data_IF_974644017064
#
_entry.id   IF_974644017064
#
_cell.length_a   1.000
_cell.length_b   1.000
_cell.length_c   1.000
_cell.angle_alpha   90.00
_cell.angle_beta   90.00
_cell.angle_gamma   90.00
#
_symmetry.space_group_name_H-M   'P 1'
#
loop_
_entity.id
_entity.type
_entity.pdbx_description
1 polymer ?
#
# COMPACT_ATOMS: atom_id res chain seq x y z
N UNK A 1 -80.79 -55.06 27.91
CA UNK A 1 -79.98 -55.31 26.81
C UNK A 1 -79.47 -53.62 27.29
N UNK A 2 -78.69 -53.88 27.83
CA UNK A 2 -77.59 -51.86 28.01
C UNK A 2 -77.33 -51.85 26.70
N UNK A 3 -77.76 -50.79 26.32
CA UNK A 3 -77.61 -49.61 25.21
C UNK A 3 -76.09 -48.94 25.45
N UNK A 4 -75.32 -49.54 24.50
CA UNK A 4 -73.72 -49.17 24.07
C UNK A 4 -73.96 -47.51 23.26
N UNK A 5 -73.94 -46.26 24.17
CA UNK A 5 -73.57 -45.62 23.08
C UNK A 5 -72.72 -44.81 23.37
N UNK A 6 -72.03 -45.42 21.54
CA UNK A 6 -70.80 -44.67 21.10
C UNK A 6 -71.26 -43.02 21.37
N UNK A 7 -69.81 -42.78 21.61
CA UNK A 7 -69.57 -41.44 22.24
C UNK A 7 -68.92 -40.56 20.61
N UNK A 8 -69.43 -39.91 20.07
CA UNK A 8 -69.40 -39.15 19.00
C UNK A 8 -67.92 -38.38 19.42
N UNK A 9 -66.67 -39.07 18.67
CA UNK A 9 -65.93 -37.90 18.31
C UNK A 9 -66.31 -36.56 17.55
N UNK A 10 -66.62 -35.53 18.21
CA UNK A 10 -67.15 -34.60 17.55
C UNK A 10 -66.54 -33.75 16.04
N UNK A 11 -65.55 -33.51 16.35
CA UNK A 11 -64.16 -32.22 15.80
C UNK A 11 -64.13 -32.52 14.06
N UNK A 12 -64.66 -31.89 13.48
CA UNK A 12 -64.33 -32.72 11.66
C UNK A 12 -63.37 -31.05 11.74
N UNK A 13 -62.36 -31.70 11.30
CA UNK A 13 -61.04 -30.51 10.94
C UNK A 13 -61.36 -30.36 9.11
N UNK A 14 -61.11 -28.79 9.00
CA UNK A 14 -61.75 -28.00 7.98
C UNK A 14 -60.95 -27.63 7.24
N UNK A 15 -59.73 -27.65 7.52
CA UNK A 15 -58.49 -26.60 7.17
C UNK A 15 -58.87 -25.01 7.31
N UNK A 16 -58.44 -24.31 6.51
CA UNK A 16 -58.76 -22.69 6.69
C UNK A 16 -60.18 -22.95 6.42
N UNK A 17 -60.60 -21.36 7.51
CA UNK A 17 -61.74 -20.87 7.38
C UNK A 17 -61.78 -20.25 6.06
N UNK A 18 -62.87 -20.41 5.47
CA UNK A 18 -63.15 -19.87 4.00
C UNK A 18 -64.55 -18.72 4.00
N UNK A 19 -64.83 -17.74 3.77
CA UNK A 19 -65.73 -16.86 3.45
C UNK A 19 -66.79 -17.74 2.30
N UNK A 20 -68.55 -17.34 2.42
CA UNK A 20 -69.48 -17.81 2.63
C UNK A 20 -69.21 -19.48 2.11
N UNK A 21 -68.77 -19.81 2.88
CA UNK A 21 -68.99 -21.73 3.65
C UNK A 21 -69.87 -22.11 4.35
N UNK A 22 -70.59 -23.17 4.45
CA UNK A 22 -71.45 -23.94 5.05
C UNK A 22 -70.76 -25.00 6.47
N UNK A 23 -70.64 -24.09 7.67
CA UNK A 23 -69.62 -24.76 9.00
C UNK A 23 -71.27 -25.51 9.51
N UNK A 24 -70.79 -26.59 10.20
CA UNK A 24 -71.68 -27.23 11.29
C UNK A 24 -71.08 -27.25 12.29
N UNK A 25 -71.66 -27.36 13.29
CA UNK A 25 -71.45 -27.60 14.88
C UNK A 25 -70.53 -28.52 14.78
N UNK A 26 -68.88 -28.54 15.32
CA UNK A 26 -68.18 -29.39 15.78
C UNK A 26 -67.05 -29.10 14.86
N UNK A 27 -67.48 -28.40 13.60
CA UNK A 27 -66.22 -28.40 12.70
C UNK A 27 -65.12 -27.45 13.09
N UNK A 28 -64.23 -27.52 12.90
CA UNK A 28 -62.80 -26.88 13.40
C UNK A 28 -62.23 -26.52 12.41
N UNK A 29 -62.18 -25.11 12.16
CA UNK A 29 -61.42 -24.02 11.07
C UNK A 29 -59.83 -23.46 12.14
N UNK A 30 -59.18 -23.03 11.03
CA UNK A 30 -57.55 -22.65 11.10
C UNK A 30 -58.05 -21.08 10.68
N UNK A 31 -58.24 -19.89 11.18
CA UNK A 31 -58.17 -18.69 11.00
C UNK A 31 -57.03 -17.83 11.51
N UNK A 32 -56.00 -17.53 11.07
CA UNK A 32 -54.74 -16.67 11.42
C UNK A 32 -53.92 -18.20 11.64
N UNK A 33 -53.36 -17.87 13.30
CA UNK A 33 -52.26 -18.59 13.90
C UNK A 33 -53.38 -19.53 14.63
N UNK A 34 -54.69 -19.17 14.60
CA UNK A 34 -55.78 -20.02 15.80
C UNK A 34 -56.39 -20.69 15.30
N UNK A 35 -56.95 -22.08 16.24
CA UNK A 35 -58.12 -22.84 15.42
C UNK A 35 -59.11 -22.44 17.02
N UNK A 36 -60.54 -22.75 16.01
CA UNK A 36 -61.61 -22.16 16.09
C UNK A 36 -62.74 -23.83 15.75
N UNK A 37 -63.94 -23.92 17.09
CA UNK A 37 -64.66 -24.63 16.62
C UNK A 37 -65.96 -24.15 16.56
N UNK A 38 -66.64 -24.37 15.62
CA UNK A 38 -68.18 -23.94 15.22
C UNK A 38 -69.02 -24.05 16.34
N UNK A 39 -69.47 -23.52 17.11
CA UNK A 39 -70.63 -23.53 18.13
C UNK A 39 -71.90 -23.81 17.56
N UNK A 40 -72.33 -22.94 16.85
CA UNK A 40 -73.56 -22.62 15.89
C UNK A 40 -73.52 -22.68 14.48
N UNK A 41 -74.06 -24.22 13.89
CA UNK A 41 -74.18 -24.21 12.21
C UNK A 41 -74.57 -23.10 11.22
N UNK A 42 -73.80 -22.14 10.41
CA UNK A 42 -73.88 -21.03 10.06
C UNK A 42 -73.52 -21.20 8.30
N UNK A 43 -73.90 -20.24 7.54
CA UNK A 43 -73.08 -19.96 6.51
C UNK A 43 -72.16 -18.77 6.82
N UNK A 44 -70.46 -19.14 7.00
CA UNK A 44 -69.84 -17.81 7.16
C UNK A 44 -70.11 -16.88 6.40
N UNK A 45 -70.00 -15.43 7.24
CA UNK A 45 -69.27 -13.96 6.53
C UNK A 45 -68.23 -13.61 5.63
N UNK A 46 -68.48 -12.62 4.99
CA UNK A 46 -67.47 -12.27 3.89
C UNK A 46 -66.00 -12.28 4.81
N UNK A 47 -66.19 -11.87 6.46
CA UNK A 47 -64.86 -11.44 6.74
C UNK A 47 -64.97 -12.44 8.60
N UNK A 48 -64.43 -13.35 8.75
CA UNK A 48 -64.20 -14.14 10.22
C UNK A 48 -65.05 -13.03 11.33
N UNK A 49 -64.21 -12.17 11.43
CA UNK A 49 -64.84 -11.10 12.69
C UNK A 49 -65.91 -10.81 12.82
N UNK A 50 -66.82 -10.43 11.57
CA UNK A 50 -68.43 -10.30 11.81
C UNK A 50 -68.78 -11.98 12.36
N UNK A 51 -68.33 -13.14 12.20
CA UNK A 51 -68.82 -14.22 12.82
C UNK A 51 -68.58 -14.57 14.87
N UNK A 52 -67.36 -14.28 14.77
CA UNK A 52 -67.22 -14.00 15.88
C UNK A 52 -67.87 -12.68 16.72
N UNK A 53 -68.14 -11.76 16.29
CA UNK A 53 -68.86 -10.59 17.19
C UNK A 53 -70.69 -10.79 16.71
N UNK A 54 -70.93 -12.04 16.33
CA UNK A 54 -72.07 -12.45 16.33
C UNK A 54 -73.01 -12.56 17.72
N UNK A 55 -73.74 -12.61 17.87
CA UNK A 55 -74.71 -13.57 19.46
C UNK A 55 -75.53 -14.20 19.18
N UNK A 56 -75.54 -15.52 19.67
CA UNK A 56 -74.43 -15.83 19.80
C UNK A 56 -73.57 -15.96 19.35
N UNK A 57 -72.28 -16.03 19.77
CA UNK A 57 -71.14 -16.45 19.17
C UNK A 57 -71.00 -17.84 18.25
N UNK A 58 -70.74 -17.81 17.14
CA UNK A 58 -70.46 -18.70 15.98
C UNK A 58 -69.43 -19.23 16.07
N UNK A 59 -68.12 -18.92 16.64
CA UNK A 59 -67.20 -19.64 16.48
C UNK A 59 -66.31 -19.86 18.20
N UNK A 60 -66.03 -20.90 18.96
CA UNK A 60 -65.29 -20.24 20.24
C UNK A 60 -64.05 -20.96 19.96
N UNK A 61 -62.68 -20.66 20.24
CA UNK A 61 -61.48 -20.90 20.34
C UNK A 61 -60.89 -21.54 20.81
N UNK A 62 -60.18 -22.73 20.02
CA UNK A 62 -60.44 -24.05 20.32
C UNK A 62 -58.47 -23.79 20.95
N UNK A 63 -57.61 -23.40 20.41
CA UNK A 63 -56.52 -23.19 20.73
C UNK A 63 -55.51 -21.90 20.39
N UNK A 64 -54.65 -21.20 21.16
CA UNK A 64 -53.86 -20.24 20.74
C UNK A 64 -52.61 -21.04 19.93
N UNK A 65 -52.26 -19.77 18.78
CA UNK A 65 -50.99 -20.60 18.42
C UNK A 65 -50.02 -19.18 17.72
N UNK A 66 -48.89 -19.20 17.01
CA UNK A 66 -48.55 -18.39 16.28
C UNK A 66 -48.54 -18.70 14.58
N UNK A 67 -48.38 -17.60 14.04
CA UNK A 67 -48.12 -17.85 12.65
C UNK A 67 -46.82 -17.49 12.16
N UNK A 68 -45.54 -18.07 11.97
CA UNK A 68 -45.13 -17.15 10.81
C UNK A 68 -45.27 -16.63 9.76
N UNK A 69 -45.45 -15.71 9.12
CA UNK A 69 -45.60 -15.13 7.87
C UNK A 69 -44.39 -15.01 6.52
N UNK A 70 -42.91 -14.32 7.17
CA UNK A 70 -41.75 -13.94 6.77
C UNK A 70 -41.51 -12.62 7.17
N UNK A 71 -41.34 -12.10 5.92
CA UNK A 71 -40.55 -10.76 5.88
C UNK A 71 -42.17 -9.52 5.93
N UNK A 72 -42.08 -8.70 6.74
CA UNK A 72 -43.25 -7.29 6.79
C UNK A 72 -43.38 -6.99 5.56
N UNK A 73 -45.05 -7.22 4.46
CA UNK A 73 -44.80 -6.83 3.81
C UNK A 73 -45.82 -4.92 3.28
N UNK A 74 -45.67 -4.48 2.24
CA UNK A 74 -47.28 -3.73 2.32
C UNK A 74 -48.58 -4.26 1.87
N UNK A 75 -49.03 -3.46 2.33
CA UNK A 75 -50.76 -3.61 1.48
C UNK A 75 -51.27 -5.55 1.92
N UNK A 76 -50.54 -6.02 2.91
CA UNK A 76 -50.48 -7.10 3.60
C UNK A 76 -51.75 -7.47 4.41
N UNK A 77 -53.02 -8.38 4.07
CA UNK A 77 -53.82 -8.59 5.75
C UNK A 77 -52.64 -9.76 6.44
N UNK A 78 -52.69 -8.91 7.47
CA UNK A 78 -51.86 -9.88 8.43
C UNK A 78 -53.19 -9.97 9.79
N UNK A 79 -53.60 -11.11 10.55
CA UNK A 79 -54.20 -11.88 11.38
C UNK A 79 -53.50 -11.65 12.42
N UNK A 80 -54.69 -11.61 13.82
CA UNK A 80 -53.91 -11.71 15.23
C UNK A 80 -52.65 -13.02 14.97
N UNK A 81 -51.88 -12.66 16.60
CA UNK A 81 -50.72 -13.88 16.09
C UNK A 81 -50.14 -14.06 14.80
N UNK A 82 -50.42 -13.10 13.70
CA UNK A 82 -48.62 -13.53 12.79
C UNK A 82 -47.99 -13.13 13.20
N UNK A 83 -46.93 -13.71 13.23
CA UNK A 83 -45.47 -13.20 12.77
C UNK A 83 -44.71 -12.85 12.25
N UNK A 84 -43.31 -11.33 12.01
CA UNK A 84 -43.27 -11.03 10.97
C UNK A 84 -42.19 -10.51 11.19
N UNK A 85 -41.01 -10.73 10.46
CA UNK A 85 -39.51 -9.96 10.39
C UNK A 85 -39.44 -8.41 9.67
N UNK A 86 -39.01 -7.70 10.42
CA UNK A 86 -38.92 -6.53 9.95
C UNK A 86 -37.91 -5.60 10.56
N UNK A 87 -36.91 -5.33 9.96
CA UNK A 87 -35.72 -5.42 10.37
C UNK A 87 -34.57 -6.68 10.85
N UNK A 88 -33.83 -5.86 11.99
CA UNK A 88 -33.39 -7.35 13.13
C UNK A 88 -34.31 -7.67 13.91
N UNK A 89 -35.94 -7.42 14.10
CA UNK A 89 -36.33 -7.69 14.72
C UNK A 89 -37.60 -8.70 14.40
N UNK A 90 -38.45 -8.95 14.96
CA UNK A 90 -39.93 -9.89 14.86
C UNK A 90 -40.61 -9.20 16.00
N UNK A 91 -41.63 -9.50 14.96
CA UNK A 91 -43.03 -8.54 15.60
C UNK A 91 -44.30 -9.27 15.61
N UNK A 92 -45.29 -9.58 16.68
CA UNK A 92 -46.40 -10.13 16.58
C UNK A 92 -47.75 -9.34 16.36
N UNK A 93 -48.92 -9.41 15.34
CA UNK A 93 -49.65 -9.24 15.22
C UNK A 93 -50.75 -9.25 16.52
N UNK A 94 -51.14 -8.09 16.89
CA UNK A 94 -52.03 -8.01 18.33
C UNK A 94 -53.71 -7.52 17.55
N UNK A 95 -53.38 -6.71 16.41
CA UNK A 95 -54.96 -6.45 15.93
C UNK A 95 -54.91 -6.75 14.33
N UNK A 96 -55.83 -7.39 13.69
CA UNK A 96 -56.12 -7.82 12.67
C UNK A 96 -55.93 -6.81 11.84
N UNK A 97 -55.06 -6.19 10.66
CA UNK A 97 -55.18 -5.57 9.90
C UNK A 97 -54.98 -5.84 8.49
N UNK A 98 -54.76 -4.76 7.36
CA UNK A 98 -54.03 -4.56 6.04
C UNK A 98 -52.77 -3.42 6.80
N UNK A 99 -51.44 -4.01 6.32
CA UNK A 99 -51.02 -3.01 6.84
C UNK A 99 -50.45 -1.82 5.92
N UNK A 100 -49.67 -1.03 6.06
CA UNK A 100 -49.59 0.17 5.00
C UNK A 100 -49.30 -0.08 3.55
N UNK A 101 -49.92 0.39 2.95
CA UNK A 101 -49.67 1.08 1.24
C UNK A 101 -48.18 1.28 1.09
N UNK A 102 -47.15 1.90 1.67
CA UNK A 102 -45.75 2.43 0.95
C UNK A 102 -44.86 1.38 1.60
N UNK A 103 -43.69 1.70 1.34
CA UNK A 103 -42.42 1.09 2.04
C UNK A 103 -42.04 2.11 2.62
N UNK A 104 -42.08 3.40 2.31
CA UNK A 104 -41.64 4.32 2.83
C UNK A 104 -42.08 4.62 4.43
N UNK A 105 -43.44 4.29 5.08
CA UNK A 105 -44.42 4.17 5.93
C UNK A 105 -43.23 2.92 7.08
N UNK A 106 -43.49 2.12 6.27
CA UNK A 106 -42.90 0.68 7.20
C UNK A 106 -44.04 0.10 7.95
N UNK A 107 -43.86 -0.73 8.70
CA UNK A 107 -44.16 -1.33 10.00
C UNK A 107 -44.49 -0.19 10.96
N UNK A 108 -43.85 0.86 11.10
CA UNK A 108 -44.09 2.33 12.36
C UNK A 108 -45.34 2.75 11.77
N UNK A 109 -45.92 2.68 10.56
CA UNK A 109 -47.21 3.64 10.73
C UNK A 109 -48.18 2.46 11.33
N UNK A 110 -48.47 1.47 11.36
CA UNK A 110 -49.35 0.27 12.16
C UNK A 110 -48.59 -0.49 13.02
N UNK A 111 -47.66 0.66 13.99
CA UNK A 111 -46.73 0.27 15.06
C UNK A 111 -47.81 -0.10 16.20
N UNK A 112 -49.08 0.39 16.42
CA UNK A 112 -49.88 0.08 17.46
C UNK A 112 -50.66 -1.33 17.24
N UNK A 113 -50.44 -1.64 15.87
CA UNK A 113 -50.99 -3.33 16.13
C UNK A 113 -50.11 -4.57 16.10
N UNK A 114 -48.97 -3.79 16.79
CA UNK A 114 -47.64 -5.31 16.84
C UNK A 114 -47.34 -4.71 18.11
N UNK A 115 -46.47 -5.99 18.34
CA UNK A 115 -45.98 -5.83 19.66
C UNK A 115 -44.76 -6.72 19.20
N UNK A 116 -43.75 -6.33 20.20
CA UNK A 116 -42.34 -6.84 19.81
C UNK A 116 -42.54 -8.15 20.41
N UNK A 117 -41.83 -9.03 19.42
CA UNK A 117 -41.66 -10.35 19.72
C UNK A 117 -40.37 -10.95 20.12
N UNK A 118 -39.67 -11.11 18.97
CA UNK A 118 -38.21 -11.15 19.98
C UNK A 118 -36.98 -10.11 18.98
N UNK A 119 -36.25 -9.83 19.28
CA UNK A 119 -34.60 -8.96 18.88
C UNK A 119 -33.94 -9.92 18.26
N UNK A 120 -33.49 -9.59 17.49
CA UNK A 120 -31.90 -10.11 16.57
C UNK A 120 -31.52 -9.17 15.38
N UNK A 121 -30.75 -9.57 15.19
CA UNK A 121 -29.92 -9.07 14.00
C UNK A 121 -30.44 -9.17 12.58
N UNK A 122 -30.42 -8.10 11.53
CA UNK A 122 -30.47 -8.17 10.03
C UNK A 122 -29.11 -7.80 9.25
N UNK A 123 -28.23 -8.83 8.64
CA UNK A 123 -27.04 -8.17 8.12
C UNK A 123 -27.64 -7.59 6.73
N UNK A 124 -27.05 -6.47 6.33
CA UNK A 124 -27.34 -5.60 5.20
C UNK A 124 -26.00 -5.37 4.40
N UNK A 125 -24.82 -6.39 3.98
CA UNK A 125 -23.56 -6.13 3.63
C UNK A 125 -23.22 -4.46 4.10
N UNK A 126 -22.59 -3.79 3.14
CA UNK A 126 -21.83 -2.26 2.81
C UNK A 126 -23.26 -1.63 3.07
N UNK A 127 -23.47 -0.67 3.94
CA UNK A 127 -24.09 0.45 4.10
C UNK A 127 -24.18 0.90 2.28
N UNK A 128 -25.24 1.65 1.74
CA UNK A 128 -25.56 1.98 0.63
C UNK A 128 -26.52 3.49 0.71
N UNK A 129 -26.23 4.39 -0.18
CA UNK A 129 -27.14 5.06 -0.59
C UNK A 129 -28.54 5.52 -0.63
N UNK A 130 -29.29 5.90 -0.41
CA UNK A 130 -31.18 6.05 -0.66
C UNK A 130 -31.27 4.86 -0.21
N UNK A 131 -31.03 3.85 0.88
CA UNK A 131 -31.78 2.30 1.68
C UNK A 131 -32.33 2.72 2.59
N UNK A 132 -33.39 1.97 2.39
CA UNK A 132 -34.25 2.24 4.09
C UNK A 132 -33.41 0.84 4.63
N UNK A 133 -33.11 1.54 5.95
CA UNK A 133 -32.97 0.70 6.87
C UNK A 133 -33.75 0.56 8.21
N UNK A 134 -33.78 -0.22 8.37
CA UNK A 134 -34.56 -0.67 9.78
C UNK A 134 -33.87 -0.75 11.12
N UNK A 135 -34.25 -0.78 12.39
CA UNK A 135 -33.83 -1.02 13.64
C UNK A 135 -33.46 -2.35 13.47
N UNK A 136 -32.25 -2.65 14.16
CA UNK A 136 -31.08 -3.76 14.37
C UNK A 136 -30.39 -4.24 12.62
N UNK A 137 -31.15 -3.04 11.82
CA UNK A 137 -30.27 -3.93 10.77
C UNK A 137 -28.38 -3.39 10.74
N UNK A 138 -27.57 -4.14 10.19
CA UNK A 138 -26.43 -4.08 10.28
C UNK A 138 -26.03 -4.31 9.10
N UNK A 139 -25.05 -2.99 9.08
CA UNK A 139 -24.36 -2.54 7.94
C UNK A 139 -22.20 -2.94 7.98
N UNK A 140 -21.82 -3.29 7.41
CA UNK A 140 -20.36 -2.79 7.24
C UNK A 140 -20.33 -1.39 6.48
N UNK A 141 -19.29 -0.54 7.49
CA UNK A 141 -19.11 1.16 6.50
C UNK A 141 -17.40 1.55 6.93
N UNK A 142 -16.39 1.24 5.75
CA UNK A 142 -15.20 1.39 6.80
C UNK A 142 -14.80 -0.02 7.47
N UNK A 143 -13.71 0.26 8.11
CA UNK A 143 -13.59 -1.10 9.15
C UNK A 143 -14.39 -1.15 10.06
N UNK A 144 -15.66 -0.26 10.21
CA UNK A 144 -16.63 -0.71 11.17
C UNK A 144 -17.68 -1.47 10.90
N UNK A 145 -18.52 -2.36 11.60
CA UNK A 145 -19.96 -2.80 11.34
C UNK A 145 -20.89 -1.87 12.55
N UNK A 146 -22.15 -0.82 11.82
CA UNK A 146 -22.73 -0.58 12.60
C UNK A 146 -24.36 -1.13 12.45
N UNK A 147 -25.15 -0.84 13.61
CA UNK A 147 -25.98 -1.24 13.99
C UNK A 147 -27.52 -0.13 13.68
N UNK A 148 -28.11 -0.24 13.65
CA UNK A 148 -29.13 0.96 12.98
C UNK A 148 -30.07 0.98 14.24
N UNK A 149 -30.12 1.92 14.34
CA UNK A 149 -31.11 2.30 15.80
C UNK A 149 -32.65 2.89 15.82
N UNK A 150 -31.99 3.95 14.84
CA UNK A 150 -33.79 4.16 14.20
C UNK A 150 -33.91 4.27 12.51
N UNK A 151 -35.59 3.94 12.55
CA UNK A 151 -35.96 3.58 10.70
C UNK A 151 -35.57 5.39 10.28
N UNK A 152 -34.90 5.27 8.74
CA UNK A 152 -34.78 5.77 8.09
C UNK A 152 -34.01 5.20 6.93
N UNK A 153 -34.43 6.39 5.80
CA UNK A 153 -33.31 5.83 4.38
C UNK A 153 -32.49 6.95 4.67
N UNK A 154 -31.19 6.14 4.39
CA UNK A 154 -29.92 6.83 4.19
C UNK A 154 -29.82 8.11 2.88
N UNK A 155 -28.99 8.71 3.32
CA UNK A 155 -28.55 9.92 2.44
C UNK A 155 -27.82 9.54 1.15
N UNK A 156 -28.84 10.29 0.11
CA UNK A 156 -28.47 10.12 -1.07
C UNK A 156 -27.56 10.16 -1.96
N UNK A 157 -26.12 10.92 -1.32
CA UNK A 157 -24.88 10.61 -1.85
C UNK A 157 -24.09 10.13 -0.85
N UNK A 158 -22.90 9.13 -2.01
CA UNK A 158 -22.05 8.48 -1.75
C UNK A 158 -20.54 9.36 -0.51
N UNK A 159 -20.64 10.91 -0.88
CA UNK A 159 -19.78 11.89 -0.57
C UNK A 159 -20.20 12.30 1.18
N UNK A 160 -21.92 12.51 1.80
CA UNK A 160 -21.99 12.58 2.64
C UNK A 160 -21.92 11.02 3.55
N UNK A 161 -21.88 9.92 3.21
CA UNK A 161 -21.43 8.26 3.86
C UNK A 161 -22.65 8.22 4.98
N UNK A 162 -22.09 7.30 5.84
CA UNK A 162 -22.93 6.89 6.96
C UNK A 162 -23.57 8.22 7.87
N UNK A 163 -21.99 9.05 7.82
CA UNK A 163 -21.84 10.08 8.63
C UNK A 163 -22.92 10.73 9.22
N UNK A 164 -23.69 11.50 7.21
CA UNK A 164 -24.49 12.11 7.66
C UNK A 164 -25.84 11.76 8.51
N UNK A 165 -25.95 10.87 8.45
CA UNK A 165 -27.24 10.27 9.35
C UNK A 165 -26.34 8.88 10.82
N UNK A 166 -24.97 9.37 11.07
CA UNK A 166 -24.74 8.58 12.44
C UNK A 166 -25.35 8.94 13.49
N UNK A 167 -26.26 9.63 14.20
CA UNK A 167 -27.18 9.72 15.22
C UNK A 167 -28.52 8.56 15.28
N UNK A 168 -28.56 8.03 13.40
CA UNK A 168 -29.42 6.58 13.31
C UNK A 168 -28.35 5.65 14.03
N UNK A 169 -27.46 5.45 13.96
CA UNK A 169 -26.22 4.16 13.99
C UNK A 169 -25.58 4.15 15.22
N UNK A 170 -25.41 3.29 15.52
CA UNK A 170 -24.63 2.55 17.05
C UNK A 170 -23.30 1.86 16.27
N UNK A 171 -22.03 1.57 16.93
CA UNK A 171 -21.23 1.30 16.76
C UNK A 171 -21.48 -0.28 17.36
N UNK A 172 -21.09 -1.39 16.46
CA UNK A 172 -21.36 -2.85 17.01
C UNK A 172 -20.22 -3.06 17.05
N UNK A 173 -19.73 -3.17 16.37
CA UNK A 173 -17.77 -3.96 15.89
C UNK A 173 -17.24 -2.68 15.35
N UNK A 174 -15.78 -2.77 15.98
CA UNK A 174 -14.64 -2.24 15.10
C UNK A 174 -13.84 -3.48 14.79
N UNK A 175 -13.21 -3.05 13.97
CA UNK A 175 -12.48 -3.71 12.38
C UNK A 175 -11.71 -3.08 11.76
N UNK A 176 -10.56 -3.52 10.96
CA UNK A 176 -10.08 -2.45 9.64
C UNK A 176 -10.47 -3.91 8.35
N UNK A 177 -10.78 -2.66 7.31
CA UNK A 177 -10.92 -3.03 6.26
C UNK A 177 -9.68 -2.60 4.99
N UNK A 178 -8.97 -3.92 4.46
CA UNK A 178 -7.97 -3.71 3.58
C UNK A 178 -8.73 -2.97 2.33
N UNK A 179 -7.93 -1.88 1.69
CA UNK A 179 -8.16 -1.04 0.87
C UNK A 179 -7.44 -1.00 -0.21
N UNK A 180 -5.95 -2.19 -0.15
CA UNK A 180 -4.97 -1.83 -1.43
C UNK A 180 -4.48 -0.59 -1.29
N UNK A 181 -3.96 -0.35 -2.29
CA UNK A 181 -3.02 0.39 -2.47
C UNK A 181 -3.67 2.30 -2.17
N UNK A 182 -3.96 3.21 -1.53
CA UNK A 182 -3.68 4.48 -1.69
C UNK A 182 -4.06 5.12 -3.03
N UNK A 183 -5.04 5.73 -3.00
CA UNK A 183 -5.23 6.39 -4.71
C UNK A 183 -6.18 7.75 -4.10
N UNK A 184 -5.26 8.82 -4.98
CA UNK A 184 -5.85 10.27 -5.13
C UNK A 184 -7.23 10.02 -5.10
N UNK A 185 -8.29 10.97 -4.83
CA UNK A 185 -9.78 11.24 -5.24
C UNK A 185 -10.71 10.18 -4.44
N UNK A 186 -10.62 9.06 -3.78
CA UNK A 186 -11.04 7.93 -3.36
C UNK A 186 -11.57 8.46 -1.52
N UNK A 187 -12.84 7.99 -1.97
CA UNK A 187 -13.43 8.14 -0.26
C UNK A 187 -13.10 6.85 0.87
N UNK A 188 -12.08 7.30 1.73
CA UNK A 188 -11.95 6.43 2.65
C UNK A 188 -12.13 6.49 3.79
N UNK A 189 -12.78 5.96 4.46
CA UNK A 189 -13.51 5.44 5.95
C UNK A 189 -12.53 5.02 7.13
N UNK A 190 -13.17 5.57 7.74
CA UNK A 190 -12.72 5.49 9.50
C UNK A 190 -12.00 3.73 9.12
N UNK A 191 -10.95 3.00 9.97
CA UNK A 191 -10.18 2.38 9.96
C UNK A 191 -10.13 1.46 8.67
N UNK A 192 -10.07 2.37 7.20
CA UNK A 192 -9.69 1.68 6.15
C UNK A 192 -8.30 1.46 6.20
N UNK A 193 -7.33 0.51 5.74
CA UNK A 193 -6.37 0.25 5.78
C UNK A 193 -5.95 -0.01 4.31
N UNK A 194 -4.85 1.01 3.98
CA UNK A 194 -3.98 1.06 2.45
C UNK A 194 -2.88 0.87 2.49
N UNK A 195 -2.08 0.32 1.83
CA UNK A 195 -0.39 0.50 1.25
C UNK A 195 0.04 1.76 0.79
N UNK A 196 0.48 2.67 1.42
CA UNK A 196 1.34 3.60 0.96
C UNK A 196 2.91 3.55 0.91
N UNK A 197 3.73 3.57 0.19
CA UNK A 197 5.14 2.98 0.09
C UNK A 197 5.26 1.72 0.03
N UNK A 198 6.06 1.13 1.64
CA UNK A 198 6.59 -0.21 1.71
C UNK A 198 5.56 0.15 3.15
N UNK A 199 4.55 0.97 3.25
CA UNK A 199 4.10 0.78 4.78
C UNK A 199 2.55 0.50 4.59
N UNK A 200 2.14 0.06 5.51
CA UNK A 200 0.44 0.27 6.10
C UNK A 200 -0.35 1.50 6.83
N UNK A 201 -0.93 1.93 6.23
CA UNK A 201 -1.34 3.29 7.00
C UNK A 201 -2.95 2.89 7.11
N UNK A 202 -3.29 3.13 7.98
CA UNK A 202 -4.83 3.48 8.94
C UNK A 202 -5.81 4.43 8.81
N UNK A 203 -7.12 4.82 7.98
CA UNK A 203 -7.77 5.95 8.50
C UNK A 203 -8.13 6.05 9.50
N UNK A 204 -7.84 7.34 10.00
CA UNK A 204 -8.24 7.42 11.60
C UNK A 204 -9.22 8.76 11.38
N UNK A 205 -9.68 9.45 10.02
CA UNK A 205 -10.79 10.63 10.13
C UNK A 205 -10.85 10.20 8.59
N UNK A 206 -12.48 9.73 8.61
CA UNK A 206 -12.67 9.56 6.74
C UNK A 206 -12.71 10.78 6.45
N UNK A 207 -12.05 10.61 4.93
CA UNK A 207 -12.43 11.74 4.00
C UNK A 207 -12.32 11.35 2.65
N UNK A 208 -12.47 12.08 1.58
CA UNK A 208 -12.05 12.11 -0.11
C UNK A 208 -10.16 12.40 -0.13
N UNK A 209 -9.53 11.22 -0.63
CA UNK A 209 -8.20 11.41 -0.57
C UNK A 209 -7.85 12.74 -1.24
N UNK A 210 -6.63 13.33 -0.74
CA UNK A 210 -6.35 15.08 -1.67
C UNK A 210 -5.30 14.35 -2.79
N UNK A 211 -4.98 14.91 -3.36
CA UNK A 211 -3.40 15.26 -4.71
C UNK A 211 -2.22 14.39 -4.43
N UNK A 212 -2.14 14.19 -3.07
CA UNK A 212 -0.86 13.54 -2.36
C UNK A 212 -1.00 12.97 -0.94
N UNK A 213 -0.90 12.03 -0.92
CA UNK A 213 -0.72 11.19 0.36
C UNK A 213 -0.22 12.14 1.65
N UNK A 214 1.08 12.42 1.22
CA UNK A 214 1.46 13.57 2.37
C UNK A 214 0.43 14.41 2.80
N UNK A 215 -0.62 15.13 2.19
CA UNK A 215 -1.54 16.14 2.66
C UNK A 215 -2.18 15.54 3.72
N UNK A 216 -2.55 14.20 3.51
CA UNK A 216 -3.79 14.19 4.43
C UNK A 216 -3.03 13.45 5.51
N UNK A 217 -1.96 12.88 5.25
CA UNK A 217 -0.79 12.75 6.58
C UNK A 217 -0.53 13.33 7.52
N UNK A 218 -0.20 14.69 7.02
CA UNK A 218 0.02 15.66 7.70
C UNK A 218 -0.88 16.26 8.27
N UNK A 219 -2.52 16.27 7.52
CA UNK A 219 -3.78 16.56 8.60
C UNK A 219 -4.14 15.37 9.10
N UNK A 220 -3.02 14.60 9.76
CA UNK A 220 -3.00 13.99 10.71
C UNK A 220 -4.66 12.70 10.43
N UNK A 221 -5.22 12.43 9.09
CA UNK A 221 -6.45 11.52 8.28
C UNK A 221 -5.83 10.51 8.47
N UNK A 222 -4.20 9.85 8.27
CA UNK A 222 -3.95 8.63 8.71
C UNK A 222 -2.90 8.87 9.73
N UNK A 223 -2.66 7.20 10.40
CA UNK A 223 -1.47 6.41 11.06
C UNK A 223 -0.85 5.37 10.44
N UNK A 224 0.61 5.39 11.02
CA UNK A 224 0.80 4.36 10.37
C UNK A 224 0.24 3.22 11.17
N UNK A 225 -0.01 2.05 10.37
CA UNK A 225 -0.51 0.80 10.62
C UNK A 225 0.34 -0.39 11.08
N UNK A 226 1.78 -0.13 10.03
CA UNK A 226 2.52 -1.19 10.05
C UNK A 226 3.72 -0.76 9.35
N UNK A 227 4.79 -0.90 9.54
CA UNK A 227 6.53 -0.72 8.81
C UNK A 227 6.21 -1.76 7.96
N UNK A 228 7.03 -1.46 6.59
CA UNK A 228 7.16 -2.47 5.38
C UNK A 228 8.50 -2.13 4.99
N UNK A 229 9.37 -3.13 4.01
CA UNK A 229 10.44 -2.75 3.21
C UNK A 229 9.88 -3.39 2.03
N UNK A 230 10.45 -2.67 0.97
CA UNK A 230 9.71 -2.80 -0.89
C UNK A 230 10.96 -2.77 -1.47
N UNK A 231 11.39 -3.95 -2.25
CA UNK A 231 12.81 -3.79 -3.14
C UNK A 231 12.23 -2.37 -4.21
N UNK A 232 13.00 -1.92 -4.28
CA UNK A 232 12.84 -0.87 -5.93
C UNK A 232 13.89 -1.49 -7.13
N UNK A 233 14.81 -2.16 -6.63
CA UNK A 233 15.71 -2.42 -7.19
C UNK A 233 17.21 -1.45 -7.83
N UNK A 234 17.70 -0.46 -8.41
CA UNK A 234 18.93 0.06 -8.18
C UNK A 234 18.28 1.04 -8.23
N UNK A 235 18.92 2.10 -7.52
CA UNK A 235 18.65 3.76 -7.45
C UNK A 235 18.52 4.43 -8.63
N UNK A 236 17.68 5.28 -8.97
CA UNK A 236 18.01 5.77 -10.27
C UNK A 236 17.60 7.90 -9.51
N UNK A 237 18.41 8.52 -10.41
CA UNK A 237 17.97 9.72 -10.27
C UNK A 237 16.07 10.57 -10.59
N UNK A 238 15.85 10.95 -10.63
CA UNK A 238 14.30 12.17 -10.92
C UNK A 238 13.02 10.82 -10.44
N UNK A 239 13.48 9.97 -9.17
CA UNK A 239 12.46 9.09 -9.20
C UNK A 239 12.05 9.04 -7.82
N UNK A 240 10.48 9.13 -7.61
CA UNK A 240 10.01 9.41 -6.41
C UNK A 240 10.22 8.02 -5.24
N UNK A 241 10.43 8.36 -4.36
CA UNK A 241 10.86 7.19 -3.46
C UNK A 241 9.85 7.37 -2.08
N UNK A 242 9.76 6.55 -1.41
CA UNK A 242 8.44 6.47 -0.52
C UNK A 242 9.19 5.60 1.01
N UNK A 243 8.91 5.98 2.38
CA UNK A 243 9.32 5.44 2.81
C UNK A 243 9.66 3.97 3.27
N UNK A 244 10.37 3.27 3.57
CA UNK A 244 11.07 1.94 3.53
C UNK A 244 11.23 1.30 2.14
N UNK A 245 11.53 1.64 0.96
CA UNK A 245 11.97 1.75 -0.07
C UNK A 245 13.13 1.19 0.20
N UNK A 246 13.82 -0.22 -0.87
CA UNK A 246 15.08 -0.76 -0.38
C UNK A 246 15.47 -0.61 -2.16
N UNK A 247 16.77 0.32 -2.49
CA UNK A 247 17.54 0.40 -3.59
C UNK A 247 19.01 0.07 -3.09
N UNK A 248 19.68 -0.23 -4.27
CA UNK A 248 20.86 -0.81 -4.59
C UNK A 248 21.75 0.07 -5.29
N UNK A 249 22.54 0.94 -4.64
CA UNK A 249 23.98 1.55 -4.99
C UNK A 249 25.31 1.67 -4.65
N UNK A 250 26.12 0.74 -6.05
CA UNK A 250 26.94 0.24 -5.89
C UNK A 250 26.92 -0.86 -5.50
N UNK A 251 27.20 -1.02 -4.19
CA UNK A 251 27.61 -2.47 -3.53
C UNK A 251 26.77 -2.81 -2.66
N UNK A 252 26.14 -1.53 -2.01
CA UNK A 252 25.38 -1.47 -0.30
C UNK A 252 23.77 -1.32 -1.25
N UNK A 253 22.58 -1.58 0.02
CA UNK A 253 21.70 -1.68 -0.26
C UNK A 253 20.83 -0.25 0.83
N UNK A 254 20.09 0.55 0.69
CA UNK A 254 19.75 1.66 1.00
C UNK A 254 18.08 1.69 1.36
N UNK A 255 17.82 2.13 2.80
CA UNK A 255 16.29 2.13 2.47
C UNK A 255 15.97 3.72 2.85
N UNK A 256 14.48 4.09 2.17
CA UNK A 256 14.52 5.05 2.30
C UNK A 256 13.97 5.51 3.76
N UNK A 257 14.33 7.14 4.23
CA UNK A 257 13.63 7.20 5.47
C UNK A 257 12.16 8.17 5.35
N UNK A 258 12.46 9.06 4.18
CA UNK A 258 11.33 10.20 3.70
C UNK A 258 10.92 9.70 2.50
N UNK A 259 9.61 10.33 2.10
CA UNK A 259 9.18 10.94 1.03
C UNK A 259 10.28 11.79 0.10
N UNK A 260 10.88 11.15 -0.68
CA UNK A 260 11.50 12.39 -1.47
C UNK A 260 12.02 11.87 -3.05
N UNK A 261 12.41 13.23 -3.70
CA UNK A 261 12.29 12.34 -5.02
C UNK A 261 13.88 12.51 -5.38
N UNK A 262 14.48 12.06 -6.23
CA UNK A 262 16.13 12.16 -6.08
C UNK A 262 16.49 12.94 -7.34
N UNK A 263 17.00 14.72 -6.96
CA UNK A 263 16.68 15.31 -7.81
C UNK A 263 18.19 15.63 -8.83
N UNK A 264 19.00 14.72 -8.50
CA UNK A 264 20.24 14.22 -9.80
C UNK A 264 20.76 13.14 -9.27
N UNK A 265 21.93 12.54 -10.06
CA UNK A 265 23.04 11.54 -9.63
C UNK A 265 23.79 11.99 -8.21
N UNK A 266 24.08 13.51 -8.11
CA UNK A 266 24.44 13.65 -7.07
C UNK A 266 24.06 13.56 -5.92
N UNK A 267 22.95 13.85 -5.72
CA UNK A 267 21.47 13.58 -4.51
C UNK A 267 21.28 12.13 -4.40
N UNK A 268 22.22 10.83 -4.41
CA UNK A 268 22.48 9.64 -4.37
C UNK A 268 22.59 9.44 -2.68
N UNK A 269 22.46 8.29 -2.56
CA UNK A 269 22.15 7.65 -1.07
C UNK A 269 23.13 7.97 -0.05
N UNK A 270 24.17 7.74 -0.61
CA UNK A 270 25.66 7.94 0.09
C UNK A 270 25.75 9.84 0.58
N UNK A 271 24.94 10.53 -0.15
CA UNK A 271 25.14 12.29 0.02
C UNK A 271 23.80 12.32 0.64
N UNK A 272 22.95 11.65 0.67
CA UNK A 272 21.13 12.25 1.21
C UNK A 272 21.30 11.77 2.34
N UNK A 273 21.90 11.55 3.20
CA UNK A 273 22.07 10.87 4.97
C UNK A 273 20.44 10.99 5.51
N UNK A 274 19.93 12.38 4.96
CA UNK A 274 18.40 12.98 5.89
C UNK A 274 17.42 12.21 5.46
N UNK A 275 17.09 11.41 4.08
CA UNK A 275 16.49 10.59 2.54
C UNK A 275 16.72 8.97 2.91
N UNK A 276 18.27 8.51 3.64
CA UNK A 276 18.75 7.41 3.02
C UNK A 276 19.26 6.71 4.98
N UNK A 277 18.64 5.43 5.10
CA UNK A 277 19.94 4.97 5.89
C UNK A 277 20.29 3.77 4.82
N UNK A 278 21.84 3.25 5.68
CA UNK A 278 22.64 2.27 4.96
C UNK A 278 21.74 1.08 5.40
N UNK A 279 21.14 0.30 4.69
CA UNK A 279 19.85 -1.18 5.19
C UNK A 279 20.97 -1.91 5.44
N UNK A 280 22.03 -2.56 4.07
CA UNK A 280 22.63 -3.67 4.04
C UNK A 280 24.23 -3.11 3.34
N UNK A 281 25.52 -3.45 4.03
CA UNK A 281 26.64 -3.25 2.96
C UNK A 281 27.02 -4.73 2.32
N UNK A 282 27.29 -4.29 1.36
CA UNK A 282 27.42 -5.55 0.00
C UNK A 282 28.49 -5.40 -0.66
N UNK A 283 29.00 -6.19 -1.38
CA UNK A 283 29.81 -5.80 -2.92
C UNK A 283 29.15 -6.79 -4.30
N UNK A 284 30.17 -5.64 -4.77
CA UNK A 284 29.18 -5.91 -6.38
C UNK A 284 30.82 -5.62 -7.48
N UNK A 285 31.42 -7.07 -7.51
CA UNK A 285 32.09 -6.68 -8.59
C UNK A 285 31.92 -6.45 -9.87
N UNK A 286 33.02 -5.32 -10.44
CA UNK A 286 32.69 -4.55 -11.89
C UNK A 286 33.68 -4.94 -12.95
N UNK A 287 34.74 -6.00 -12.62
CA UNK A 287 35.69 -6.23 -13.66
C UNK A 287 37.02 -5.63 -13.47
N UNK A 288 37.81 -5.47 -13.86
CA UNK A 288 39.20 -4.51 -14.57
C UNK A 288 38.76 -3.37 -14.35
N UNK A 289 39.63 -2.29 -13.23
CA UNK A 289 39.47 -1.01 -13.09
C UNK A 289 40.02 0.04 -14.96
N UNK A 290 38.94 0.96 -14.82
CA UNK A 290 39.35 1.89 -15.97
C UNK A 290 39.37 3.59 -15.60
N UNK A 291 40.16 3.98 -15.80
CA UNK A 291 40.39 5.29 -16.21
C UNK A 291 38.76 6.53 -16.46
N UNK A 292 38.29 5.69 -17.40
CA UNK A 292 36.98 6.89 -17.47
C UNK A 292 36.14 6.36 -17.22
N UNK A 293 35.92 5.57 -15.97
CA UNK A 293 35.00 4.92 -15.54
C UNK A 293 34.27 5.42 -13.80
N UNK A 294 33.44 5.81 -13.38
CA UNK A 294 33.30 6.66 -12.05
C UNK A 294 33.19 5.13 -11.50
N UNK A 295 32.93 5.12 -10.10
CA UNK A 295 32.65 3.76 -9.22
C UNK A 295 32.06 4.03 -8.09
N UNK A 296 30.81 3.18 -7.31
CA UNK A 296 30.51 3.30 -6.51
C UNK A 296 30.87 2.85 -5.39
N UNK A 297 31.25 3.36 -4.01
CA UNK A 297 31.00 2.34 -2.44
C UNK A 297 30.34 1.05 -2.80
N UNK A 298 31.55 0.05 -2.65
CA UNK A 298 30.67 -1.30 -2.34
C UNK A 298 30.95 -1.78 -3.66
N UNK A 299 31.19 -1.14 -4.46
CA UNK A 299 31.48 -2.37 -5.85
C UNK A 299 33.33 -2.53 -5.39
N UNK A 300 33.62 -3.27 -6.19
CA UNK A 300 35.19 -4.35 -6.14
C UNK A 300 35.74 -4.70 -7.59
N UNK A 301 37.03 -4.17 -7.95
CA UNK A 301 37.42 -3.67 -9.20
C UNK A 301 38.79 -4.42 -9.14
N UNK A 302 39.55 -5.58 -10.12
CA UNK A 302 41.01 -5.77 -10.13
C UNK A 302 41.63 -4.54 -11.25
N UNK A 303 42.97 -4.65 -10.55
CA UNK A 303 43.95 -3.49 -11.47
C UNK A 303 45.21 -4.29 -10.80
N UNK A 304 45.72 -4.76 -12.12
CA UNK A 304 46.66 -5.20 -12.12
C UNK A 304 46.76 -6.75 -11.21
N UNK A 305 47.62 -7.54 -10.25
CA UNK A 305 47.45 -8.51 -9.47
C UNK A 305 45.94 -8.78 -8.23
N UNK A 306 45.77 -6.85 -8.17
CA UNK A 306 45.27 -7.20 -6.77
C UNK A 306 43.91 -6.40 -7.16
N UNK A 307 42.62 -7.10 -5.77
CA UNK A 307 41.43 -6.42 -5.99
C UNK A 307 41.37 -5.58 -5.02
N UNK A 308 40.46 -4.32 -5.11
CA UNK A 308 40.15 -3.41 -4.45
C UNK A 308 38.45 -3.04 -4.19
N UNK A 309 38.71 -3.00 -2.81
CA UNK A 309 37.08 -2.10 -2.87
C UNK A 309 36.87 -0.62 -2.77
N UNK A 310 35.89 -0.03 -3.23
CA UNK A 310 36.01 0.90 -3.47
C UNK A 310 35.03 1.75 -1.70
N UNK A 311 35.69 2.54 -1.26
CA UNK A 311 35.35 2.76 -0.32
C UNK A 311 34.15 4.13 0.18
N UNK A 312 34.54 4.71 -0.91
CA UNK A 312 34.14 5.94 -1.30
C UNK A 312 33.46 6.02 -2.78
N UNK A 313 32.70 7.18 -3.46
CA UNK A 313 32.58 7.08 -4.48
C UNK A 313 33.47 7.56 -5.30
N UNK A 314 34.45 6.84 -6.17
CA UNK A 314 35.28 6.99 -6.86
C UNK A 314 35.36 7.89 -8.18
N UNK A 315 35.68 9.02 -8.31
CA UNK A 315 35.09 10.06 -9.16
C UNK A 315 36.07 9.80 -10.93
N UNK A 316 35.31 9.62 -12.23
CA UNK A 316 36.32 9.70 -13.18
C UNK A 316 35.76 10.84 -13.99
N UNK A 317 36.63 11.97 -14.61
CA UNK A 317 35.71 13.23 -14.93
C UNK A 317 36.85 13.46 -15.86
N UNK A 318 36.11 14.38 -17.00
CA UNK A 318 36.83 14.64 -18.00
C UNK A 318 36.79 16.23 -18.00
N UNK A 319 38.06 16.88 -18.24
CA UNK A 319 38.34 18.18 -18.03
C UNK A 319 39.39 18.76 -19.46
N UNK A 320 38.94 20.34 -19.61
CA UNK A 320 40.03 20.88 -20.83
C UNK A 320 41.21 21.91 -20.00
N UNK A 321 42.06 21.43 -20.58
CA UNK A 321 43.17 22.29 -19.74
C UNK A 321 43.72 23.04 -20.97
N UNK A 322 43.49 24.18 -20.71
CA UNK A 322 43.47 25.54 -21.89
C UNK A 322 45.20 25.96 -21.75
N UNK A 323 46.00 25.98 -21.44
CA UNK A 323 47.46 26.37 -21.30
C UNK A 323 47.87 25.94 -20.05
N UNK A 324 49.50 26.27 -20.43
CA UNK A 324 50.21 25.83 -19.54
C UNK A 324 51.52 26.85 -19.02
N UNK A 325 51.98 27.42 -18.04
CA UNK A 325 52.66 28.39 -17.64
C UNK A 325 53.90 27.35 -16.82
N UNK A 326 55.24 27.90 -17.75
CA UNK A 326 55.87 27.20 -17.47
C UNK A 326 56.90 27.58 -16.17
N UNK A 327 56.94 29.03 -16.00
CA UNK A 327 57.44 29.62 -14.55
C UNK A 327 57.18 29.33 -13.50
N UNK A 328 55.38 27.79 -13.01
CA UNK A 328 55.15 27.99 -12.29
C UNK A 328 54.34 26.60 -11.90
N UNK A 329 55.16 25.72 -13.62
CA UNK A 329 55.11 24.36 -13.72
C UNK A 329 53.18 24.28 -13.51
N UNK A 330 52.20 25.20 -14.24
CA UNK A 330 51.16 25.21 -13.64
C UNK A 330 50.04 24.96 -15.18
N UNK A 331 49.12 23.75 -14.71
CA UNK A 331 48.34 23.43 -16.07
C UNK A 331 46.77 24.34 -15.58
N UNK A 332 46.64 25.19 -16.39
CA UNK A 332 45.08 25.88 -16.98
C UNK A 332 43.88 25.27 -17.08
N UNK A 333 43.08 24.44 -16.55
CA UNK A 333 41.89 23.78 -16.91
C UNK A 333 40.28 25.02 -16.68
N UNK A 334 39.87 24.19 -17.72
CA UNK A 334 38.13 24.85 -17.57
C UNK A 334 37.45 24.72 -16.25
N UNK A 335 37.67 24.20 -14.95
CA UNK A 335 37.71 23.99 -14.02
C UNK A 335 38.27 22.84 -13.21
N UNK A 336 38.21 22.76 -11.97
CA UNK A 336 39.13 21.89 -11.02
C UNK A 336 37.62 21.25 -9.99
N UNK A 337 36.49 21.21 -10.56
CA UNK A 337 35.44 21.25 -9.49
C UNK A 337 35.61 19.56 -9.45
N UNK A 338 36.07 18.90 -8.32
CA UNK A 338 35.99 17.48 -8.15
C UNK A 338 37.15 16.87 -8.38
N UNK A 339 38.43 17.48 -8.24
CA UNK A 339 39.87 17.15 -8.58
C UNK A 339 40.32 17.42 -7.05
N UNK A 340 41.29 16.52 -6.78
CA UNK A 340 41.65 16.50 -5.45
C UNK A 340 43.31 15.84 -5.60
N UNK A 341 44.12 16.49 -4.82
CA UNK A 341 45.61 16.03 -4.59
C UNK A 341 45.97 14.70 -4.87
N UNK A 342 46.60 13.72 -5.46
CA UNK A 342 46.58 12.13 -5.72
C UNK A 342 45.75 11.64 -6.39
N UNK A 343 44.62 12.53 -6.88
CA UNK A 343 44.49 11.43 -8.43
C UNK A 343 44.97 11.42 -9.47
N UNK A 344 44.65 10.36 -10.15
CA UNK A 344 45.45 10.36 -11.52
C UNK A 344 45.20 11.26 -12.54
N UNK A 345 45.76 11.25 -13.22
CA UNK A 345 45.41 12.42 -14.95
C UNK A 345 46.30 11.96 -15.90
N UNK A 346 45.49 11.95 -16.54
CA UNK A 346 45.76 11.25 -17.75
C UNK A 346 45.65 12.04 -19.25
N UNK A 347 46.73 12.63 -20.34
CA UNK A 347 46.10 12.84 -21.49
C UNK A 347 45.53 12.60 -22.46
N UNK A 348 44.74 13.43 -23.25
CA UNK A 348 44.61 12.90 -24.73
C UNK A 348 44.41 13.95 -25.86
N UNK A 349 44.53 13.45 -27.44
CA UNK A 349 43.99 14.21 -28.16
C UNK A 349 45.62 15.26 -28.34
N UNK A 350 46.03 16.35 -28.35
CA UNK A 350 47.01 16.95 -29.07
C UNK A 350 47.91 17.14 -27.27
N UNK A 351 49.11 16.52 -27.05
CA UNK A 351 49.38 17.64 -25.96
C UNK A 351 50.34 18.47 -26.04
N UNK A 352 50.32 19.31 -25.45
CA UNK A 352 51.16 20.25 -24.97
C UNK A 352 51.89 20.68 -23.37
N UNK A 353 53.25 21.50 -23.27
CA UNK A 353 53.26 20.87 -21.56
C UNK A 353 54.09 20.02 -21.66
N UNK A 354 55.28 19.44 -22.39
CA UNK A 354 55.85 18.25 -22.43
C UNK A 354 55.25 17.02 -21.81
N UNK A 355 54.12 17.14 -21.67
CA UNK A 355 53.52 15.92 -21.54
C UNK A 355 52.97 14.81 -22.37
N UNK A 356 52.75 13.62 -22.36
CA UNK A 356 52.72 12.23 -23.11
C UNK A 356 51.23 11.37 -23.10
N UNK A 357 50.52 11.70 -24.20
CA UNK A 357 49.04 10.92 -23.80
C UNK A 357 49.02 9.60 -23.72
N UNK A 358 50.52 8.87 -23.46
CA UNK A 358 51.32 7.58 -23.15
C UNK A 358 51.17 7.63 -21.35
N UNK A 359 51.68 8.97 -20.68
CA UNK A 359 51.80 9.41 -19.86
C UNK A 359 51.01 9.04 -18.39
N UNK A 360 50.76 8.22 -17.29
CA UNK A 360 50.33 8.69 -16.05
C UNK A 360 51.36 9.55 -15.55
N UNK A 361 50.46 10.45 -14.42
CA UNK A 361 50.46 11.64 -14.09
C UNK A 361 49.53 11.82 -12.88
N UNK A 362 49.81 12.34 -12.12
CA UNK A 362 49.45 12.39 -10.29
C UNK A 362 49.24 14.08 -10.20
N UNK A 363 47.79 14.32 -9.71
CA UNK A 363 47.36 15.82 -9.21
C UNK A 363 48.50 16.23 -8.01
N UNK A 364 49.29 17.21 -8.06
CA UNK A 364 49.97 17.26 -6.92
C UNK A 364 49.53 18.75 -6.24
N UNK A 365 48.94 19.61 -7.16
CA UNK A 365 48.33 20.66 -6.02
C UNK A 365 47.11 21.04 -6.81
N UNK A 366 46.30 21.82 -6.23
CA UNK A 366 44.77 22.15 -6.73
C UNK A 366 44.49 23.79 -6.39
N UNK A 367 44.80 24.46 -7.20
CA UNK A 367 44.87 26.41 -6.92
C UNK A 367 43.74 26.83 -7.61
N UNK A 368 42.42 27.60 -7.35
CA UNK A 368 41.91 27.89 -8.05
C UNK A 368 41.24 26.55 -9.39
N UNK A 369 41.33 27.35 -10.99
CA UNK A 369 41.49 26.39 -11.98
C UNK A 369 42.68 26.04 -12.38
N UNK A 370 43.76 26.08 -11.62
CA UNK A 370 44.85 25.32 -11.85
C UNK A 370 45.40 24.13 -11.26
N UNK A 371 46.35 23.48 -11.77
CA UNK A 371 46.92 22.16 -11.20
C UNK A 371 48.10 22.21 -11.61
N UNK A 372 49.48 21.97 -10.47
CA UNK A 372 50.24 20.73 -11.11
C UNK A 372 50.20 19.57 -11.07
N UNK A 373 51.22 18.60 -11.56
CA UNK A 373 51.20 17.55 -11.63
C UNK A 373 52.51 16.94 -11.01
N UNK A 374 52.70 15.57 -11.46
CA UNK A 374 53.87 14.90 -10.84
C UNK A 374 53.72 13.52 -11.39
N UNK A 375 55.40 12.84 -11.59
CA UNK A 375 54.80 11.83 -12.44
C UNK A 375 54.92 10.10 -11.69
N UNK A 376 55.28 10.66 -10.19
CA UNK A 376 54.93 9.58 -9.34
C UNK A 376 53.94 10.18 -7.90
N UNK A 377 52.94 9.30 -7.25
CA UNK A 377 52.18 10.04 -6.58
C UNK A 377 52.78 10.35 -5.10
N UNK A 378 52.37 11.73 -4.81
CA UNK A 378 53.27 12.68 -3.83
C UNK A 378 54.31 12.92 -4.25
N UNK A 379 54.96 12.36 -5.69
CA UNK A 379 56.46 12.99 -6.02
C UNK A 379 57.08 14.75 -6.46
N UNK A 380 57.55 15.06 -6.76
CA UNK A 380 58.22 16.63 -7.39
C UNK A 380 57.35 17.10 -8.13
N UNK A 381 56.87 18.30 -8.43
CA UNK A 381 56.24 18.76 -9.65
C UNK A 381 56.76 19.10 -11.00
N UNK A 382 56.00 18.50 -11.42
CA UNK A 382 56.42 17.96 -13.01
C UNK A 382 57.37 19.32 -13.78
N UNK A 383 58.28 19.39 -14.28
CA UNK A 383 58.66 20.59 -14.86
C UNK A 383 58.31 20.89 -16.54
N UNK A 384 57.06 22.27 -16.24
CA UNK A 384 56.94 22.18 -17.54
C UNK A 384 58.37 23.56 -18.11
N UNK A 385 58.43 22.87 -19.26
CA UNK A 385 59.49 23.30 -19.91
C UNK A 385 59.46 24.62 -21.01
N UNK A 386 58.11 25.28 -21.54
CA UNK A 386 57.85 26.32 -21.84
C UNK A 386 56.38 26.67 -22.21
N UNK A 387 55.67 27.26 -21.92
CA UNK A 387 54.38 28.04 -22.02
C UNK A 387 53.79 27.52 -23.38
N UNK A 388 52.92 27.14 -23.66
CA UNK A 388 51.88 26.90 -23.99
C UNK A 388 49.99 26.98 -24.20
N UNK A 389 49.52 27.55 -25.44
CA UNK A 389 47.88 27.02 -24.80
C UNK A 389 47.31 26.53 -26.59
N UNK A 390 46.33 26.26 -25.98
CA UNK A 390 45.44 25.43 -26.47
C UNK A 390 44.53 24.61 -26.14
N UNK A 391 44.22 22.94 -26.81
CA UNK A 391 43.08 22.73 -26.20
C UNK A 391 43.45 21.12 -25.99
N UNK A 392 43.42 20.67 -24.88
CA UNK A 392 44.27 19.36 -24.18
C UNK A 392 43.21 18.91 -23.42
N UNK A 393 43.25 17.86 -23.63
CA UNK A 393 41.60 16.91 -23.09
C UNK A 393 42.43 15.90 -21.79
N UNK A 394 41.73 16.16 -20.30
CA UNK A 394 42.44 15.35 -19.42
C UNK A 394 41.30 14.45 -18.27
N UNK A 395 41.94 13.05 -18.58
CA UNK A 395 40.32 12.39 -17.55
C UNK A 395 41.89 12.22 -16.05
N UNK A 396 40.82 13.33 -15.12
CA UNK A 396 41.13 12.88 -13.60
C UNK A 396 40.24 11.73 -12.85
N UNK A 397 40.76 10.76 -12.27
CA UNK A 397 40.22 9.66 -12.07
C UNK A 397 41.13 9.55 -10.44
N UNK A 398 40.42 8.73 -9.48
CA UNK A 398 40.66 7.85 -8.41
C UNK A 398 41.17 6.83 -8.74
N UNK A 399 42.41 6.34 -8.94
CA UNK A 399 42.52 4.91 -9.56
C UNK A 399 43.80 4.01 -7.86
N UNK A 400 43.17 3.31 -8.15
CA UNK A 400 43.65 2.29 -6.72
C UNK A 400 45.04 2.16 -6.94
N UNK A 401 46.03 2.33 -5.65
CA UNK A 401 45.92 1.93 -4.63
C UNK A 401 45.21 3.33 -3.42
N UNK A 402 44.82 4.32 -4.22
CA UNK A 402 44.49 6.08 -3.63
C UNK A 402 43.69 5.56 -2.70
N UNK A 403 44.29 5.59 -1.01
CA UNK A 403 43.48 5.38 -0.13
C UNK A 403 41.82 6.25 0.48
N UNK A 404 41.61 7.40 -0.40
CA UNK A 404 40.98 8.10 0.08
C UNK A 404 39.49 7.74 -0.51
N UNK A 405 40.17 6.33 -1.15
CA UNK A 405 38.80 5.85 -2.21
C UNK A 405 38.84 4.27 -2.28
N UNK A 406 40.10 3.85 -2.20
CA UNK A 406 39.83 2.49 -2.46
C UNK A 406 40.73 1.78 -1.01
N UNK A 407 40.43 0.47 -0.69
CA UNK A 407 41.02 -0.69 -0.24
C UNK A 407 41.27 -1.98 -0.53
N UNK A 408 42.21 -2.19 -0.92
CA UNK A 408 42.83 -3.67 -0.85
C UNK A 408 42.65 -4.36 -0.23
N UNK A 409 41.72 -5.18 -1.07
CA UNK A 409 40.60 -6.35 -0.51
C UNK A 409 41.64 -7.43 -0.25
N UNK A 410 42.24 -8.29 -1.59
CA UNK A 410 43.37 -9.21 -1.78
C UNK A 410 44.55 -9.05 -2.68
N UNK A 411 45.51 -9.55 -2.55
CA UNK A 411 46.57 -9.91 -3.29
C UNK A 411 46.96 -11.15 -4.05
N UNK A 412 46.50 -10.62 -5.34
CA UNK A 412 47.07 -12.03 -6.25
C UNK A 412 47.77 -11.34 -7.41
N UNK A 413 48.12 -12.44 -8.19
CA UNK A 413 49.20 -12.75 -9.10
C UNK A 413 48.09 -12.32 -11.23
N UNK A 414 48.57 -11.47 -11.89
CA UNK A 414 47.71 -11.50 -12.97
C UNK A 414 48.58 -11.76 -14.46
N UNK A 415 48.67 -12.93 -14.96
CA UNK A 415 49.56 -12.98 -15.89
C UNK A 415 49.47 -12.14 -17.06
N UNK A 416 50.62 -11.95 -17.62
CA UNK A 416 50.81 -11.45 -18.96
C UNK A 416 51.39 -11.93 -20.09
N UNK A 417 51.71 -12.92 -19.60
CA UNK A 417 52.74 -13.36 -20.82
C UNK A 417 54.32 -13.10 -20.75
N UNK A 418 54.41 -12.91 -22.20
CA UNK A 418 56.24 -12.63 -22.26
C UNK A 418 56.22 -11.40 -21.64
N UNK A 419 57.59 -10.94 -21.47
CA UNK A 419 57.78 -9.33 -21.02
C UNK A 419 58.37 -8.97 -22.36
N UNK A 420 57.69 -7.98 -22.11
CA UNK A 420 58.05 -6.55 -23.34
C UNK A 420 58.25 -5.46 -22.78
N UNK A 421 59.14 -4.59 -23.65
CA UNK A 421 59.94 -3.09 -22.98
C UNK A 421 59.07 -2.05 -23.07
N UNK A 422 58.24 -2.20 -24.31
CA UNK A 422 57.12 -1.51 -24.79
C UNK A 422 56.03 -1.48 -23.33
N UNK A 423 55.45 -2.03 -22.96
CA UNK A 423 54.19 -2.46 -22.03
C UNK A 423 54.49 -1.79 -20.21
N UNK A 424 53.69 -1.04 -20.16
CA UNK A 424 53.67 -0.71 -18.77
C UNK A 424 53.21 -1.99 -18.01
N UNK A 425 53.27 -2.19 -16.79
CA UNK A 425 53.19 -3.35 -15.89
C UNK A 425 52.45 -2.90 -14.29
N UNK A 426 51.48 -3.47 -13.77
CA UNK A 426 51.12 -3.14 -12.93
C UNK A 426 51.59 -3.81 -11.66
N UNK A 427 51.32 -4.02 -10.28
CA UNK A 427 51.58 -4.26 -9.51
C UNK A 427 51.10 -5.69 -8.97
N UNK A 428 51.68 -6.62 -9.21
CA UNK A 428 51.21 -7.95 -9.10
C UNK A 428 51.05 -8.74 -10.40
N UNK A 429 51.67 -7.79 -11.65
CA UNK A 429 51.10 -8.76 -12.69
C UNK A 429 52.57 -9.32 -13.22
N UNK A 430 52.61 -10.47 -13.64
CA UNK A 430 53.54 -11.39 -13.32
C UNK A 430 53.82 -11.77 -15.10
N UNK A 431 55.15 -11.84 -15.57
CA UNK A 431 55.70 -11.99 -17.20
C UNK A 431 56.72 -13.32 -16.99
N UNK A 432 56.72 -13.72 -18.22
CA UNK A 432 58.26 -14.77 -18.25
C UNK A 432 58.73 -14.10 -18.86
N UNK A 433 60.02 -14.35 -18.78
CA UNK A 433 61.39 -13.71 -19.57
C UNK A 433 62.68 -14.67 -19.34
N UNK A 434 62.87 -15.16 -20.61
CA UNK A 434 63.72 -16.69 -20.95
C UNK A 434 62.61 -17.85 -20.39
N UNK A 435 64.23 -18.35 -19.71
CA UNK A 435 62.90 -19.55 -18.15
C UNK A 435 62.86 -19.05 -17.26
N UNK A 436 62.32 -17.76 -16.95
CA UNK A 436 61.76 -17.26 -16.03
C UNK A 436 60.62 -16.60 -15.75
N UNK A 437 60.16 -16.88 -14.59
CA UNK A 437 58.60 -15.94 -14.33
C UNK A 437 59.35 -14.71 -12.94
N UNK A 438 58.67 -13.42 -13.62
CA UNK A 438 59.19 -12.54 -12.86
C UNK A 438 57.53 -11.58 -12.29
N UNK A 439 57.51 -10.96 -10.68
CA UNK A 439 56.38 -10.44 -10.50
C UNK A 439 56.51 -8.66 -10.76
N UNK A 440 55.45 -8.25 -10.98
CA UNK A 440 56.12 -6.51 -11.28
C UNK A 440 55.41 -5.97 -9.30
N UNK A 441 56.59 -5.70 -8.97
CA UNK A 441 56.70 -5.19 -7.40
C UNK A 441 55.95 -3.49 -7.13
N UNK A 442 56.44 -2.54 -8.21
CA UNK A 442 56.14 -1.34 -8.32
C UNK A 442 55.26 -1.20 -9.55
N UNK A 443 54.50 -0.80 -9.87
CA UNK A 443 54.20 -0.23 -11.74
C UNK A 443 54.88 0.67 -12.10
N UNK A 444 55.35 0.45 -13.22
CA UNK A 444 56.19 0.86 -14.09
C UNK A 444 55.12 1.46 -15.21
#
# INVERSE_FOLDING_TARGET
>A
MAEFKLGRIRFVWKNNWNPSTVYYIDDVVRYGARTYICAVGHTSAADFNTDLEYSPTKWNQMSDGQSWTGDWAISTFYKLNDVVKYGGLLYICNDSHTSAATAASGLEADQAKWTLYAEGFDWKDSWSVSTRYKVNDLVRYGGYTYVCNTYHTSAATAASGLEADQAKWDSFNQGIEYKSTWTTATRYKLNDVVKYGAGLWICTTQHTADAAFLTDSTAGRWAQFAEGAEFESTWNSATLYQPGDIVVYGGNQYIAKTVHTAASAAANPVITTADWDLFTEGLKFQSDWTNTTSYKIGEVVRLGGYTYLATANSPSNTYTITSVVASSDQFLMSSTTGIVTGMTIRFTGTTFGNVFTTGRYYVNNVSSNNITISTTSGGATFNVTADAAGTMTATVSAEPPNASYWTRLNSGISWQGEWNDDTSYLQGDAVRFGANAYICLVAQ
#
